data_IF_243714675649
#
_entry.id   IF_243714675649
#
_cell.length_a   1.000
_cell.length_b   1.000
_cell.length_c   1.000
_cell.angle_alpha   90.00
_cell.angle_beta   90.00
_cell.angle_gamma   90.00
#
_symmetry.space_group_name_H-M   'P 1'
#
loop_
_entity.id
_entity.type
_entity.pdbx_description
1 polymer ?
#
# COMPACT_ATOMS: atom_id res chain seq x y z
N UNK A 1 -46.40 26.04 5.70
CA UNK A 1 -45.26 27.16 5.69
C UNK A 1 -44.28 27.11 6.80
N UNK A 2 -43.00 26.82 6.63
CA UNK A 2 -41.77 27.34 7.66
C UNK A 2 -41.50 28.44 7.76
N UNK A 3 -42.23 29.13 8.99
CA UNK A 3 -42.15 30.47 9.09
C UNK A 3 -40.90 31.04 9.97
N UNK A 4 -40.11 31.47 9.92
CA UNK A 4 -38.94 31.89 11.23
C UNK A 4 -39.11 33.62 10.89
N UNK A 5 -38.27 33.75 12.26
CA UNK A 5 -37.98 35.22 12.10
C UNK A 5 -36.48 35.54 11.71
N UNK A 6 -36.55 35.53 10.74
CA UNK A 6 -34.76 35.85 9.79
C UNK A 6 -35.00 36.89 8.99
N UNK A 7 -33.81 38.04 9.62
CA UNK A 7 -33.39 39.04 8.93
C UNK A 7 -32.21 38.85 7.39
N UNK A 8 -31.91 37.83 7.45
CA UNK A 8 -30.91 37.27 6.24
C UNK A 8 -31.82 37.82 5.01
N UNK A 9 -30.80 38.14 3.91
CA UNK A 9 -31.12 38.18 2.36
C UNK A 9 -32.10 36.64 2.08
N UNK A 10 -33.10 36.44 1.17
CA UNK A 10 -33.64 35.43 0.92
C UNK A 10 -34.16 35.29 -0.74
N UNK A 11 -34.50 34.22 -1.30
CA UNK A 11 -34.51 34.21 -2.70
C UNK A 11 -36.35 34.45 -2.82
N UNK A 12 -36.64 34.55 -4.00
CA UNK A 12 -37.93 35.11 -4.21
C UNK A 12 -39.20 33.49 -4.18
N UNK A 13 -38.40 32.61 -4.95
CA UNK A 13 -38.58 31.40 -4.72
C UNK A 13 -38.17 29.91 -4.25
N UNK A 14 -38.31 29.21 -4.02
CA UNK A 14 -37.47 28.12 -3.43
C UNK A 14 -36.74 27.37 -4.92
N UNK A 15 -37.21 27.66 -6.22
CA UNK A 15 -36.57 26.65 -6.85
C UNK A 15 -34.67 28.01 -7.37
N UNK A 16 -35.01 28.84 -6.91
CA UNK A 16 -33.81 30.26 -7.13
C UNK A 16 -32.53 29.10 -6.37
N UNK A 17 -32.77 28.33 -5.86
CA UNK A 17 -31.83 27.56 -4.58
C UNK A 17 -31.19 26.74 -5.18
N UNK A 18 -31.83 26.22 -6.25
CA UNK A 18 -31.34 24.96 -7.03
C UNK A 18 -31.12 23.82 -6.57
N UNK A 19 -29.78 23.13 -6.67
CA UNK A 19 -29.54 21.70 -6.48
C UNK A 19 -28.93 21.62 -4.82
N UNK A 20 -29.53 21.03 -4.02
CA UNK A 20 -29.57 21.05 -2.59
C UNK A 20 -28.94 19.96 -2.02
N UNK A 21 -27.31 19.53 -2.26
CA UNK A 21 -26.79 18.12 -1.63
C UNK A 21 -26.14 18.18 -0.05
N UNK A 22 -26.74 17.45 0.63
CA UNK A 22 -26.00 16.98 2.08
C UNK A 22 -24.52 16.08 1.47
N UNK A 23 -23.65 16.87 2.73
CA UNK A 23 -22.39 16.39 2.02
C UNK A 23 -21.53 15.39 3.39
N UNK A 24 -22.20 15.87 4.67
CA UNK A 24 -21.69 15.21 5.80
C UNK A 24 -22.99 15.18 6.81
N UNK A 25 -23.21 13.95 7.99
CA UNK A 25 -24.24 14.25 8.81
C UNK A 25 -23.70 13.25 9.94
N UNK A 26 -23.33 13.89 10.86
CA UNK A 26 -22.45 13.88 12.23
C UNK A 26 -23.30 13.84 13.69
N UNK A 27 -23.28 13.28 14.39
CA UNK A 27 -23.95 13.18 15.93
C UNK A 27 -23.18 14.03 16.49
N UNK A 28 -23.73 15.16 17.39
CA UNK A 28 -23.21 16.18 17.84
C UNK A 28 -23.98 16.39 19.48
N UNK A 29 -23.54 16.38 20.49
CA UNK A 29 -24.08 16.67 21.92
C UNK A 29 -25.64 16.45 22.20
N UNK A 30 -26.06 14.96 21.22
CA UNK A 30 -27.35 15.09 21.72
C UNK A 30 -28.21 15.13 20.53
N UNK A 31 -27.70 15.75 19.06
CA UNK A 31 -28.31 16.11 18.45
C UNK A 31 -27.67 15.81 17.04
N UNK A 32 -27.90 16.12 15.62
CA UNK A 32 -27.08 15.90 14.88
C UNK A 32 -26.19 17.15 14.01
N UNK A 33 -25.44 17.41 13.48
CA UNK A 33 -25.13 18.35 12.77
C UNK A 33 -24.81 17.71 11.08
N UNK A 34 -25.32 18.83 10.16
CA UNK A 34 -25.62 18.39 8.62
C UNK A 34 -24.62 19.41 8.23
N UNK A 35 -23.31 18.34 7.60
CA UNK A 35 -23.18 19.67 6.22
C UNK A 35 -24.07 19.77 5.07
N UNK A 36 -24.26 20.78 4.26
CA UNK A 36 -24.83 20.84 3.25
C UNK A 36 -24.13 21.69 1.85
N UNK A 37 -24.44 21.98 0.85
CA UNK A 37 -24.20 23.00 -0.29
C UNK A 37 -25.11 23.10 -0.91
N UNK A 38 -25.61 24.36 -1.41
CA UNK A 38 -26.47 24.55 -2.53
C UNK A 38 -26.23 25.10 -3.91
N UNK A 39 -26.68 25.41 -4.84
CA UNK A 39 -26.83 25.92 -6.16
C UNK A 39 -25.63 25.48 -6.96
N UNK A 40 -24.59 26.30 -7.63
CA UNK A 40 -23.35 25.91 -7.68
C UNK A 40 -22.47 25.84 -7.06
N UNK A 41 -22.63 25.84 -6.00
CA UNK A 41 -21.25 25.05 -5.09
C UNK A 41 -21.70 23.57 -5.04
N UNK A 42 -23.47 22.90 -4.58
CA UNK A 42 -23.28 21.76 -4.80
C UNK A 42 -23.23 20.89 -6.38
N UNK A 43 -23.71 21.81 -7.81
CA UNK A 43 -23.33 21.28 -8.78
C UNK A 43 -21.70 20.93 -8.87
N UNK A 44 -20.86 21.73 -8.89
CA UNK A 44 -19.64 22.01 -8.90
C UNK A 44 -18.60 20.90 -8.24
N UNK A 45 -19.41 20.97 -6.69
CA UNK A 45 -19.33 19.14 -5.91
C UNK A 45 -19.62 17.91 -6.47
N UNK A 46 -20.27 17.78 -7.00
CA UNK A 46 -20.70 16.56 -7.73
C UNK A 46 -20.33 16.14 -9.07
N UNK A 47 -19.73 17.55 -9.38
CA UNK A 47 -18.97 17.11 -11.04
C UNK A 47 -17.71 17.58 -10.97
N UNK A 48 -16.57 17.63 -9.66
CA UNK A 48 -16.01 17.00 -9.39
C UNK A 48 -15.76 15.75 -8.42
N UNK A 49 -16.56 14.88 -7.96
CA UNK A 49 -16.87 13.82 -7.50
C UNK A 49 -16.89 12.71 -8.88
N UNK A 50 -18.04 13.40 -10.15
CA UNK A 50 -18.03 12.62 -10.74
C UNK A 50 -16.88 12.30 -12.51
N UNK A 51 -15.92 13.13 -11.96
CA UNK A 51 -15.00 13.02 -12.98
C UNK A 51 -13.54 12.26 -12.23
N UNK A 52 -13.79 12.37 -10.77
CA UNK A 52 -12.77 11.18 -10.29
C UNK A 52 -13.29 10.10 -9.96
N UNK A 53 -14.53 9.49 -9.91
CA UNK A 53 -15.48 8.37 -10.04
C UNK A 53 -14.98 7.54 -11.70
N UNK A 54 -15.25 8.63 -12.61
CA UNK A 54 -14.70 8.65 -14.41
C UNK A 54 -13.14 8.25 -14.13
N UNK A 55 -12.50 8.80 -13.36
CA UNK A 55 -11.07 8.56 -14.07
C UNK A 55 -10.28 7.16 -12.96
N UNK A 56 -10.92 6.79 -11.89
CA UNK A 56 -10.40 5.87 -11.37
C UNK A 56 -11.04 4.77 -12.19
N UNK A 57 -12.26 4.38 -12.18
CA UNK A 57 -12.91 3.80 -13.41
C UNK A 57 -12.12 3.41 -14.35
N UNK A 58 -11.91 4.52 -15.38
CA UNK A 58 -10.87 4.10 -16.37
C UNK A 58 -9.87 3.84 -15.84
N UNK A 59 -9.07 4.43 -14.92
CA UNK A 59 -7.82 3.71 -14.39
C UNK A 59 -7.85 1.66 -14.17
N UNK A 60 -8.97 1.63 -13.43
CA UNK A 60 -8.83 0.06 -13.38
C UNK A 60 -10.28 -0.73 -14.08
N UNK A 61 -9.74 -0.22 -15.46
CA UNK A 61 -11.08 -0.89 -16.45
C UNK A 61 -12.19 -1.08 -15.68
N UNK A 62 -12.61 -0.35 -15.20
CA UNK A 62 -13.93 -1.28 -14.42
C UNK A 62 -15.12 -0.26 -14.44
N UNK A 63 -16.22 -0.63 -14.29
CA UNK A 63 -17.43 -0.01 -14.28
C UNK A 63 -18.16 0.58 -13.11
N UNK A 64 -18.00 2.51 -13.30
CA UNK A 64 -18.12 2.83 -12.25
C UNK A 64 -18.94 2.29 -11.17
N UNK A 65 -20.09 1.72 -11.31
CA UNK A 65 -21.03 1.02 -10.17
C UNK A 65 -20.48 -0.22 -9.76
N UNK A 66 -19.79 -0.80 -10.28
CA UNK A 66 -18.61 -2.00 -9.54
C UNK A 66 -17.24 -1.59 -9.08
N UNK A 67 -17.14 -0.34 -8.95
CA UNK A 67 -16.20 0.34 -8.86
C UNK A 67 -15.05 -0.22 -7.17
N UNK A 68 -16.20 -0.62 -6.44
CA UNK A 68 -16.08 -0.61 -4.79
C UNK A 68 -15.81 -2.54 -4.81
N UNK A 69 -15.99 -2.99 -5.47
CA UNK A 69 -15.87 -5.04 -5.86
C UNK A 69 -14.56 -4.83 -6.64
N UNK A 70 -14.14 -4.51 -7.56
CA UNK A 70 -13.35 -4.01 -8.06
C UNK A 70 -12.03 -3.60 -7.67
N UNK A 71 -12.05 -2.63 -6.83
CA UNK A 71 -10.85 -2.41 -6.13
C UNK A 71 -10.64 -3.52 -4.79
N UNK A 72 -11.45 -4.01 -4.06
CA UNK A 72 -11.58 -4.58 -3.23
C UNK A 72 -10.56 -6.26 -3.85
N UNK A 73 -11.23 -6.61 -4.78
CA UNK A 73 -10.97 -7.47 -5.79
C UNK A 73 -8.98 -7.01 -5.93
N UNK A 74 -8.81 -6.19 -6.52
CA UNK A 74 -7.89 -6.24 -6.66
C UNK A 74 -7.14 -5.93 -5.63
N UNK A 75 -7.00 -5.44 -4.16
CA UNK A 75 -6.62 -5.36 -3.04
C UNK A 75 -6.34 -6.81 -2.71
N UNK A 76 -7.60 -7.65 -2.93
CA UNK A 76 -7.54 -9.26 -2.67
C UNK A 76 -6.28 -10.28 -3.53
N UNK A 77 -6.25 -9.49 -4.52
CA UNK A 77 -4.96 -10.06 -5.58
C UNK A 77 -3.64 -9.00 -5.47
N UNK A 78 -3.56 -8.01 -5.03
CA UNK A 78 -2.08 -8.01 -4.40
C UNK A 78 -1.38 -8.26 -3.49
N UNK A 79 -2.30 -8.54 -2.74
CA UNK A 79 -2.31 -9.70 -0.93
C UNK A 79 -1.62 -11.03 -1.15
N UNK A 80 -2.29 -11.78 -2.32
CA UNK A 80 -1.88 -13.15 -2.84
C UNK A 80 -0.83 -13.35 -3.73
N UNK A 81 -0.28 -12.08 -4.66
CA UNK A 81 1.08 -11.75 -4.98
C UNK A 81 1.62 -11.58 -4.30
N UNK A 82 1.96 -10.98 -3.33
CA UNK A 82 2.92 -11.00 -1.83
C UNK A 82 3.32 -12.06 -1.52
N UNK A 83 2.26 -12.22 -1.39
CA UNK A 83 2.24 -14.00 -0.42
C UNK A 83 2.61 -15.00 -1.43
N UNK A 84 2.79 -14.82 -2.46
CA UNK A 84 3.27 -15.72 -3.51
C UNK A 84 4.56 -15.80 -3.38
N UNK A 85 5.07 -14.16 -3.71
CA UNK A 85 6.23 -13.60 -3.87
C UNK A 85 7.36 -13.74 -2.58
N UNK A 86 6.45 -13.83 -1.33
CA UNK A 86 7.22 -14.07 -0.38
C UNK A 86 7.62 -15.69 -0.14
N UNK A 87 6.81 -16.72 -0.80
CA UNK A 87 6.75 -18.14 -0.89
C UNK A 87 8.10 -18.33 -1.91
N UNK A 88 7.89 -18.09 -3.13
CA UNK A 88 8.91 -17.97 -4.03
C UNK A 88 10.23 -17.47 -3.80
N UNK A 89 10.43 -16.64 -3.13
CA UNK A 89 11.67 -15.95 -2.28
C UNK A 89 12.37 -17.01 -1.42
N UNK A 90 11.51 -17.25 -0.24
CA UNK A 90 12.23 -18.67 0.48
C UNK A 90 12.23 -19.94 -0.13
N UNK A 91 12.06 -20.39 -0.97
CA UNK A 91 12.17 -21.51 -2.05
C UNK A 91 13.22 -20.91 -2.23
N UNK A 92 13.57 -20.32 -2.98
CA UNK A 92 14.80 -19.46 -3.92
C UNK A 92 16.39 -19.78 -2.99
N UNK A 93 16.14 -18.98 -1.78
CA UNK A 93 17.16 -19.21 -0.83
C UNK A 93 17.27 -20.01 -0.42
N UNK A 94 16.55 -20.93 0.09
CA UNK A 94 16.81 -22.38 0.32
C UNK A 94 17.62 -23.30 -0.53
N UNK A 95 16.92 -23.08 -1.99
CA UNK A 95 17.76 -23.68 -2.43
C UNK A 95 19.02 -23.56 -2.63
N UNK A 96 18.97 -21.90 -3.11
CA UNK A 96 20.81 -21.03 -3.07
C UNK A 96 21.26 -21.51 -1.60
N UNK A 97 21.14 -21.60 -1.05
CA UNK A 97 21.78 -22.41 0.31
C UNK A 97 22.21 -23.80 0.22
N UNK A 98 21.60 -24.67 -0.80
CA UNK A 98 21.83 -25.86 -0.89
C UNK A 98 22.90 -25.95 -1.93
N UNK A 99 22.55 -25.44 -2.96
CA UNK A 99 23.74 -25.43 -3.75
C UNK A 99 24.89 -24.61 -3.86
N UNK A 100 25.28 -23.83 -2.30
CA UNK A 100 25.90 -23.45 -1.95
C UNK A 100 27.88 -23.98 -1.64
N UNK A 101 28.56 -24.21 -2.75
CA UNK A 101 29.65 -25.04 -2.35
C UNK A 101 30.82 -24.24 -1.12
N UNK A 102 30.91 -24.74 -0.12
CA UNK A 102 31.68 -24.55 0.96
C UNK A 102 33.23 -24.42 0.81
N UNK A 103 34.37 -23.16 0.47
CA UNK A 103 35.28 -23.41 0.42
C UNK A 103 36.24 -23.07 2.07
N UNK A 104 36.51 -24.32 2.12
CA UNK A 104 37.49 -24.42 3.57
C UNK A 104 36.54 -24.09 4.62
N UNK A 105 35.07 -24.25 4.68
CA UNK A 105 34.23 -24.52 5.75
C UNK A 105 33.66 -23.29 5.62
N UNK A 106 33.76 -22.08 4.96
CA UNK A 106 33.29 -20.43 4.76
C UNK A 106 32.63 -20.77 3.30
N UNK A 107 31.43 -19.47 3.85
CA UNK A 107 31.17 -19.24 2.39
C UNK A 107 30.60 -17.50 1.78
N UNK A 108 30.98 -17.30 0.71
CA UNK A 108 30.42 -15.75 0.19
C UNK A 108 29.49 -15.56 -0.80
N UNK A 109 28.26 -15.20 -0.51
CA UNK A 109 27.57 -15.55 -1.39
C UNK A 109 27.32 -13.71 -1.97
N UNK A 110 27.39 -13.49 -3.40
CA UNK A 110 26.48 -12.12 -3.96
C UNK A 110 24.93 -12.43 -4.24
N UNK A 111 24.25 -11.78 -4.15
CA UNK A 111 22.93 -11.98 -4.50
C UNK A 111 22.79 -10.43 -5.45
N UNK A 112 21.81 -10.49 -6.53
CA UNK A 112 21.38 -9.61 -7.42
C UNK A 112 20.46 -8.37 -6.76
N UNK A 113 19.84 -8.97 -6.21
CA UNK A 113 18.83 -8.36 -5.00
C UNK A 113 18.69 -8.91 -3.66
N UNK A 114 17.93 -8.24 -2.51
CA UNK A 114 17.30 -8.76 -1.64
C UNK A 114 17.37 -8.10 -0.30
N UNK A 115 16.41 -7.73 0.51
CA UNK A 115 16.35 -6.77 1.82
C UNK A 115 17.51 -7.30 2.91
N UNK A 116 17.18 -6.78 3.30
CA UNK A 116 18.28 -7.36 4.88
C UNK A 116 17.37 -8.58 5.47
N UNK A 117 16.37 -8.51 5.63
CA UNK A 117 15.81 -9.85 6.13
C UNK A 117 15.74 -10.61 5.39
N UNK A 118 15.85 -10.94 4.07
CA UNK A 118 16.12 -12.08 3.25
C UNK A 118 17.66 -12.74 3.37
N UNK A 119 18.63 -11.68 3.38
CA UNK A 119 20.16 -11.64 3.38
C UNK A 119 20.49 -12.28 4.47
N UNK A 120 19.79 -12.02 5.50
CA UNK A 120 19.76 -12.48 7.32
C UNK A 120 19.15 -13.70 7.20
N UNK A 121 18.23 -14.35 6.42
CA UNK A 121 17.38 -15.30 6.53
C UNK A 121 18.87 -16.33 5.61
N UNK A 122 19.20 -16.23 4.68
CA UNK A 122 19.93 -16.74 4.00
C UNK A 122 20.79 -17.35 4.68
N UNK A 123 21.94 -15.95 5.45
CA UNK A 123 23.10 -16.08 6.23
C UNK A 123 22.44 -17.28 7.06
N UNK A 124 21.46 -17.01 8.22
CA UNK A 124 20.78 -17.94 8.93
C UNK A 124 21.37 -19.62 7.97
N UNK A 125 20.57 -19.58 7.18
CA UNK A 125 20.49 -21.01 6.81
C UNK A 125 21.74 -21.71 6.07
N UNK A 126 22.82 -21.18 6.28
CA UNK A 126 23.97 -21.02 5.59
C UNK A 126 25.04 -21.57 7.01
N UNK A 127 24.73 -20.70 7.73
CA UNK A 127 25.55 -20.90 9.36
C UNK A 127 24.68 -22.49 9.86
N UNK A 128 23.91 -23.14 9.52
CA UNK A 128 23.65 -24.32 10.00
C UNK A 128 24.39 -25.47 9.18
N UNK A 129 24.79 -24.74 8.10
CA UNK A 129 25.94 -26.07 7.00
C UNK A 129 27.09 -25.77 7.27
N UNK A 130 27.13 -24.99 7.67
CA UNK A 130 28.80 -24.04 7.83
C UNK A 130 29.29 -24.49 9.49
N UNK A 131 30.93 -24.52 9.48
CA UNK A 131 31.40 -24.62 10.87
C UNK A 131 32.23 -23.76 10.73
N UNK A 132 32.39 -22.55 9.30
CA UNK A 132 33.27 -21.09 9.41
C UNK A 132 32.44 -20.53 9.38
N UNK A 133 32.92 -19.08 8.69
CA UNK A 133 32.16 -17.47 8.71
C UNK A 133 31.53 -17.27 7.42
N UNK A 134 30.15 -17.22 7.40
CA UNK A 134 29.41 -16.86 6.11
C UNK A 134 28.85 -15.41 5.93
N UNK A 135 28.92 -14.84 4.55
CA UNK A 135 28.86 -13.83 4.32
C UNK A 135 27.96 -13.56 3.32
N UNK A 136 26.93 -12.62 2.75
CA UNK A 136 25.50 -12.43 1.82
C UNK A 136 26.10 -10.63 1.85
N UNK A 137 26.38 -10.91 0.26
CA UNK A 137 26.37 -9.31 -0.29
C UNK A 137 25.35 -9.27 -1.10
N UNK A 138 24.85 -8.31 -1.35
CA UNK A 138 23.80 -7.46 -2.02
C UNK A 138 23.85 -6.41 -2.43
N UNK A 139 24.02 -5.65 -3.82
CA UNK A 139 23.60 -4.14 -3.79
C UNK A 139 22.86 -3.17 -3.53
N UNK A 140 23.09 -2.04 -2.68
CA UNK A 140 22.10 -1.14 -1.98
C UNK A 140 21.80 -0.73 -3.03
N UNK A 141 20.01 -0.59 -3.03
CA UNK A 141 19.01 -0.34 -3.84
C UNK A 141 19.18 2.04 -4.22
N UNK A 142 19.66 2.11 -2.95
CA UNK A 142 19.90 3.77 -2.77
C UNK A 142 21.14 4.21 -3.37
N UNK A 143 22.26 3.65 -3.00
CA UNK A 143 23.62 3.88 -3.15
C UNK A 143 24.17 2.88 -4.77
N UNK A 144 24.55 3.62 -5.56
CA UNK A 144 25.11 3.13 -6.89
C UNK A 144 26.50 3.23 -6.65
N UNK A 145 27.12 1.32 -6.27
CA UNK A 145 28.41 0.45 -5.80
C UNK A 145 28.41 0.70 -4.27
N UNK A 146 27.61 0.72 -3.48
CA UNK A 146 27.60 0.43 -1.65
C UNK A 146 27.27 -1.05 -1.97
N UNK A 147 27.47 -1.72 -1.23
CA UNK A 147 26.94 -3.09 -0.89
C UNK A 147 26.49 -3.21 0.68
N UNK A 148 25.03 -3.84 0.90
CA UNK A 148 24.89 -4.44 2.06
C UNK A 148 25.18 -5.46 1.88
N UNK A 149 25.51 -5.73 3.24
CA UNK A 149 26.03 -7.32 3.57
C UNK A 149 25.73 -7.95 5.17
N UNK A 150 25.55 -9.32 4.73
CA UNK A 150 24.91 -9.69 6.53
C UNK A 150 26.02 -10.71 6.44
N UNK A 151 26.77 -10.77 7.93
CA UNK A 151 27.69 -12.35 7.91
C UNK A 151 26.91 -12.61 9.13
N UNK A 152 27.23 -13.99 9.21
CA UNK A 152 27.25 -14.76 10.77
C UNK A 152 28.29 -16.24 10.77
N UNK A 153 28.40 -16.43 11.71
CA UNK A 153 29.08 -17.51 12.13
C UNK A 153 28.62 -18.19 13.20
N UNK A 154 28.91 -19.51 13.31
CA UNK A 154 28.43 -20.39 14.56
C UNK A 154 29.93 -20.66 15.44
N UNK A 155 31.42 -20.53 15.20
CA UNK A 155 32.27 -20.94 15.89
C UNK A 155 33.50 -19.51 16.13
N UNK A 156 32.54 -17.95 15.52
CA UNK A 156 33.71 -17.48 15.53
C UNK A 156 33.07 -16.05 15.52
N UNK A 157 33.38 -15.41 16.98
CA UNK A 157 32.68 -13.91 17.28
C UNK A 157 32.81 -13.03 16.89
N UNK A 158 31.89 -12.14 15.54
CA UNK A 158 32.32 -11.59 15.01
C UNK A 158 31.99 -9.65 15.68
#
# INVERSE_FOLDING_TARGET
MDRCACCAPHVARTGEIGLIKLISAQNYKGGARVGMLAGSRAFAELSHRFSQVKAVSASLSANPDDLEASVARLQCEIGRLKAEKAAARRDYYTLRAEQCVLEAGNALIFEQDGSFEELRTLVNLLTEKTQGICAVCAPDPENAGAYRFVIGSRSADL
#
